data_IF_054510220657
#
_entry.id   IF_054510220657
#
_cell.length_a   1.000
_cell.length_b   1.000
_cell.length_c   1.000
_cell.angle_alpha   90.00
_cell.angle_beta   90.00
_cell.angle_gamma   90.00
#
_symmetry.space_group_name_H-M   'P 1'
#
loop_
_entity.id
_entity.type
_entity.pdbx_description
1 polymer ?
#
# COMPACT_ATOMS: atom_id res chain seq x y z
N UNK A 1 -16.43 8.92 -8.06
CA UNK A 1 -16.95 7.19 -8.55
C UNK A 1 -15.99 6.62 -9.41
N UNK A 2 -14.48 6.75 -9.80
CA UNK A 2 -13.44 6.23 -10.12
C UNK A 2 -12.98 5.43 -8.79
N UNK A 3 -13.16 6.19 -7.87
CA UNK A 3 -12.60 5.41 -6.37
C UNK A 3 -13.14 4.79 -5.34
N UNK A 4 -14.46 4.50 -6.27
CA UNK A 4 -15.82 3.69 -5.35
C UNK A 4 -16.08 3.93 -4.22
N UNK A 5 -15.73 5.34 -3.89
CA UNK A 5 -16.54 6.28 -2.96
C UNK A 5 -18.06 6.22 -3.57
N UNK A 6 -18.74 6.20 -4.66
CA UNK A 6 -20.09 5.91 -4.97
C UNK A 6 -20.17 4.41 -5.24
N UNK A 7 -21.21 3.55 -4.57
CA UNK A 7 -21.45 2.45 -4.39
C UNK A 7 -21.70 1.73 -5.44
N UNK A 8 -21.64 0.71 -6.18
CA UNK A 8 -22.45 0.02 -7.12
C UNK A 8 -24.19 0.84 -7.01
N UNK A 9 -25.11 0.48 -6.56
CA UNK A 9 -26.30 0.63 -5.72
C UNK A 9 -26.45 2.02 -5.80
N UNK A 10 -25.87 3.34 -5.89
CA UNK A 10 -25.83 4.70 -6.07
C UNK A 10 -26.10 5.00 -7.74
N UNK A 11 -25.98 3.67 -8.48
CA UNK A 11 -25.18 4.10 -10.15
C UNK A 11 -26.44 3.50 -10.48
N UNK A 12 -27.66 3.80 -11.27
CA UNK A 12 -28.87 3.29 -12.58
C UNK A 12 -28.67 3.78 -13.46
N UNK A 13 -29.26 3.15 -14.27
CA UNK A 13 -29.73 3.46 -15.69
C UNK A 13 -30.79 3.49 -16.14
N UNK A 14 -31.70 3.70 -17.24
CA UNK A 14 -33.03 3.83 -17.76
C UNK A 14 -32.69 2.37 -18.49
N UNK A 15 -32.08 1.80 -19.01
CA UNK A 15 -31.40 0.39 -19.70
C UNK A 15 -30.22 0.17 -19.15
N UNK A 16 -29.67 -1.35 -19.64
CA UNK A 16 -28.51 -1.74 -19.83
C UNK A 16 -28.88 -2.92 -20.73
N UNK A 17 -27.48 -2.86 -21.63
CA UNK A 17 -27.49 -4.35 -22.56
C UNK A 17 -27.63 -5.76 -22.17
N UNK A 18 -26.65 -5.75 -21.01
CA UNK A 18 -26.85 -7.09 -20.36
C UNK A 18 -26.15 -7.23 -18.85
N UNK A 19 -25.87 -7.84 -18.07
CA UNK A 19 -25.49 -7.71 -16.63
C UNK A 19 -23.71 -7.27 -16.70
N UNK A 20 -23.50 -7.63 -18.13
CA UNK A 20 -21.81 -7.17 -17.86
C UNK A 20 -21.31 -5.81 -18.64
N UNK A 21 -22.62 -5.13 -18.94
CA UNK A 21 -22.56 -3.59 -19.26
C UNK A 21 -23.53 -2.92 -18.19
N UNK A 22 -23.66 -3.23 -17.28
CA UNK A 22 -24.05 -2.50 -16.26
C UNK A 22 -23.59 -1.22 -15.80
N UNK A 23 -24.90 -0.21 -15.41
CA UNK A 23 -24.93 1.16 -15.02
C UNK A 23 -23.65 1.14 -14.09
N UNK A 24 -23.23 0.64 -12.97
CA UNK A 24 -22.32 0.80 -12.17
C UNK A 24 -20.70 0.47 -13.01
N UNK A 25 -20.92 0.23 -14.15
CA UNK A 25 -19.32 0.18 -15.34
C UNK A 25 -19.13 1.16 -15.71
N UNK A 26 -19.96 2.06 -15.80
CA UNK A 26 -19.61 3.32 -16.02
C UNK A 26 -19.11 4.31 -15.59
N UNK A 27 -17.85 3.82 -14.99
CA UNK A 27 -16.97 4.87 -13.93
C UNK A 27 -16.17 5.10 -14.70
N UNK A 28 -15.52 6.33 -14.65
CA UNK A 28 -14.26 6.92 -15.52
C UNK A 28 -13.29 5.94 -15.30
N UNK A 29 -12.11 5.69 -16.01
CA UNK A 29 -11.30 4.63 -16.47
C UNK A 29 -11.70 3.19 -15.70
N UNK A 30 -12.60 2.79 -16.07
CA UNK A 30 -13.85 1.56 -15.89
C UNK A 30 -12.35 0.43 -16.70
N UNK A 31 -12.12 -0.30 -16.73
CA UNK A 31 -11.50 -0.97 -18.01
C UNK A 31 -12.27 -2.41 -18.08
N UNK A 32 -11.98 -2.74 -19.32
CA UNK A 32 -12.86 -4.67 -19.82
C UNK A 32 -12.02 -5.37 -18.67
N UNK A 33 -12.77 -6.17 -18.11
CA UNK A 33 -12.09 -7.68 -17.83
C UNK A 33 -13.08 -8.47 -17.60
N UNK A 34 -12.67 -9.85 -17.96
CA UNK A 34 -13.66 -10.45 -18.40
C UNK A 34 -14.76 -10.62 -19.39
N UNK A 35 -15.99 -10.44 -19.23
CA UNK A 35 -16.92 -10.32 -19.57
C UNK A 35 -17.23 -9.15 -19.59
N UNK A 36 -17.04 -8.30 -18.38
CA UNK A 36 -17.34 -7.12 -17.91
C UNK A 36 -16.91 -5.67 -19.56
N UNK A 37 -18.20 -5.11 -19.91
CA UNK A 37 -17.45 -4.46 -21.31
C UNK A 37 -16.78 -3.35 -21.28
N UNK A 38 -16.30 -3.01 -19.84
CA UNK A 38 -15.66 -1.81 -19.79
C UNK A 38 -16.08 -0.27 -19.49
N UNK A 39 -17.70 -0.39 -19.84
CA UNK A 39 -18.60 0.89 -19.67
C UNK A 39 -19.64 0.32 -19.05
N UNK A 40 -21.05 1.70 -18.87
CA UNK A 40 -21.87 1.45 -19.10
C UNK A 40 -22.63 1.68 -20.75
N UNK A 41 -23.31 0.08 -20.77
CA UNK A 41 -24.15 0.64 -22.60
C UNK A 41 -25.56 0.32 -22.50
N UNK A 42 -25.86 1.38 -22.85
CA UNK A 42 -27.66 1.38 -23.42
C UNK A 42 -28.16 0.37 -23.95
N UNK A 43 -29.14 -0.49 -23.46
CA UNK A 43 -29.67 -1.22 -24.19
C UNK A 43 -30.19 -0.95 -25.42
N UNK A 44 -30.76 0.07 -25.71
CA UNK A 44 -30.84 1.23 -27.23
C UNK A 44 -30.54 2.48 -27.25
N UNK A 45 -30.37 2.84 -28.64
CA UNK A 45 -30.07 3.82 -28.87
C UNK A 45 -31.19 4.96 -29.26
N UNK A 46 -31.66 5.52 -28.40
CA UNK A 46 -32.53 6.63 -28.27
C UNK A 46 -32.13 7.62 -27.69
N UNK A 47 -33.06 8.54 -27.51
CA UNK A 47 -33.03 9.45 -26.61
C UNK A 47 -33.47 10.10 -25.51
N UNK A 48 -34.36 8.96 -24.93
CA UNK A 48 -34.73 8.33 -23.71
C UNK A 48 -33.60 7.78 -22.96
N UNK A 49 -32.24 7.07 -23.27
CA UNK A 49 -31.67 6.23 -22.31
C UNK A 49 -30.97 7.98 -21.33
N UNK A 50 -30.74 7.17 -20.45
CA UNK A 50 -29.81 8.31 -18.96
C UNK A 50 -28.88 6.98 -18.23
N UNK A 51 -27.91 7.77 -17.44
CA UNK A 51 -27.09 7.02 -16.53
C UNK A 51 -27.40 8.27 -15.51
N UNK A 52 -27.75 7.54 -14.08
CA UNK A 52 -27.93 8.20 -13.13
C UNK A 52 -27.07 8.09 -12.27
N UNK A 53 -26.59 9.08 -11.32
CA UNK A 53 -25.83 8.64 -10.17
C UNK A 53 -26.47 9.53 -8.96
N UNK A 54 -26.81 8.63 -7.80
CA UNK A 54 -27.43 9.04 -6.54
C UNK A 54 -26.13 9.46 -5.54
N UNK A 55 -26.51 10.78 -5.56
CA UNK A 55 -25.62 11.48 -4.12
C UNK A 55 -26.35 11.72 -3.09
N UNK A 56 -25.82 10.49 -1.98
CA UNK A 56 -26.39 10.36 -0.63
C UNK A 56 -25.96 11.11 0.39
N UNK A 57 -24.94 11.91 -0.07
CA UNK A 57 -24.92 13.17 0.66
C UNK A 57 -25.69 13.82 0.17
N UNK A 58 -26.62 15.05 1.10
CA UNK A 58 -27.45 16.19 0.44
C UNK A 58 -26.55 17.29 -0.11
N UNK A 59 -25.54 17.59 0.78
CA UNK A 59 -24.44 18.33 0.44
C UNK A 59 -23.85 18.58 0.00
N UNK A 60 -23.28 17.63 -0.89
CA UNK A 60 -22.44 17.62 -2.39
C UNK A 60 -22.61 18.57 -3.57
N UNK A 61 -21.98 19.72 -3.74
CA UNK A 61 -22.09 20.60 -5.03
C UNK A 61 -21.26 20.05 -5.87
N UNK A 62 -21.81 19.63 -7.17
CA UNK A 62 -21.24 19.40 -8.24
C UNK A 62 -20.84 20.76 -9.44
N UNK A 63 -19.32 20.76 -9.26
CA UNK A 63 -18.91 21.50 -9.69
C UNK A 63 -18.30 21.39 -11.33
N UNK A 64 -18.10 19.75 -11.69
CA UNK A 64 -17.17 19.78 -12.97
C UNK A 64 -18.00 18.61 -13.19
N UNK A 65 -18.25 18.08 -14.25
CA UNK A 65 -18.02 16.16 -14.79
C UNK A 65 -17.53 16.27 -15.95
N UNK A 66 -16.98 14.60 -15.94
CA UNK A 66 -16.10 14.19 -17.25
C UNK A 66 -16.81 13.00 -17.61
N UNK A 67 -16.21 12.63 -18.72
CA UNK A 67 -17.10 11.94 -19.97
C UNK A 67 -16.07 11.03 -20.44
N UNK A 68 -15.91 9.69 -20.83
CA UNK A 68 -15.25 8.54 -21.42
C UNK A 68 -16.40 7.90 -21.92
N UNK A 69 -15.31 7.18 -23.48
CA UNK A 69 -16.43 6.23 -24.32
C UNK A 69 -16.20 4.46 -23.61
N UNK A 70 -16.02 3.65 -23.99
CA UNK A 70 -15.86 2.17 -23.93
C UNK A 70 -14.64 1.69 -24.16
N UNK A 71 -14.04 0.97 -23.02
CA UNK A 71 -12.95 0.83 -23.08
C UNK A 71 -12.89 -0.97 -23.29
N UNK A 72 -12.77 -0.92 -24.74
CA UNK A 72 -12.90 -2.15 -25.41
C UNK A 72 -11.33 -2.01 -26.24
N UNK A 73 -10.97 -3.26 -26.03
CA UNK A 73 -10.18 -3.47 -27.56
C UNK A 73 -10.20 -3.37 -28.68
N UNK A 74 -11.48 -3.78 -29.01
CA UNK A 74 -12.48 -4.31 -31.10
C UNK A 74 -13.92 -3.19 -31.16
N UNK A 75 -14.02 -2.68 -29.84
CA UNK A 75 -15.34 -1.90 -29.65
C UNK A 75 -15.47 -0.56 -29.71
N UNK A 76 -15.71 0.19 -30.40
CA UNK A 76 -15.59 1.82 -30.39
C UNK A 76 -17.13 2.13 -30.39
N UNK A 77 -17.07 2.57 -28.99
CA UNK A 77 -18.64 3.44 -28.53
C UNK A 77 -17.91 4.38 -27.89
N UNK A 78 -19.32 5.72 -27.77
CA UNK A 78 -18.79 6.86 -27.03
C UNK A 78 -20.24 7.13 -27.42
N UNK A 79 -20.33 8.43 -26.56
CA UNK A 79 -21.44 9.60 -26.53
C UNK A 79 -20.65 10.73 -26.89
N UNK A 80 -21.23 11.24 -27.95
CA UNK A 80 -20.54 12.75 -28.49
C UNK A 80 -20.79 14.04 -28.59
N UNK A 81 -22.61 14.06 -27.65
CA UNK A 81 -23.18 15.20 -27.70
C UNK A 81 -24.01 14.72 -26.36
N UNK A 82 -24.33 15.35 -25.55
CA UNK A 82 -25.40 14.92 -23.84
C UNK A 82 -26.09 16.34 -23.04
N UNK A 83 -27.03 16.05 -22.51
CA UNK A 83 -27.14 16.98 -21.33
C UNK A 83 -27.17 16.75 -20.48
N UNK A 84 -27.87 17.60 -19.42
CA UNK A 84 -27.61 17.33 -17.65
C UNK A 84 -29.27 17.60 -17.70
N UNK A 85 -29.82 16.37 -16.36
CA UNK A 85 -31.11 16.60 -15.50
C UNK A 85 -30.52 16.42 -13.99
N UNK A 86 -31.09 16.94 -13.29
CA UNK A 86 -30.93 16.50 -11.96
C UNK A 86 -31.87 16.85 -11.12
N UNK A 87 -32.29 16.48 -9.95
CA UNK A 87 -33.65 15.91 -8.89
C UNK A 87 -32.79 15.67 -7.62
N UNK A 88 -33.99 16.21 -6.58
CA UNK A 88 -33.96 16.29 -5.13
C UNK A 88 -34.57 14.94 -4.79
N UNK A 89 -35.85 14.48 -5.30
CA UNK A 89 -36.77 13.63 -4.94
C UNK A 89 -36.74 12.58 -5.99
N UNK A 90 -36.02 12.49 -6.72
CA UNK A 90 -35.85 10.99 -7.99
C UNK A 90 -37.15 11.03 -9.05
N UNK A 91 -38.31 11.98 -8.53
CA UNK A 91 -39.07 12.34 -9.61
C UNK A 91 -39.32 12.97 -10.42
N UNK A 92 -39.16 14.47 -9.70
CA UNK A 92 -38.88 15.62 -10.92
C UNK A 92 -37.90 15.90 -11.40
N UNK A 93 -37.11 15.84 -11.96
CA UNK A 93 -36.54 16.44 -12.95
C UNK A 93 -36.51 17.80 -13.21
N UNK A 94 -35.05 18.48 -13.34
CA UNK A 94 -35.01 19.99 -13.59
C UNK A 94 -33.62 19.84 -14.59
N UNK A 95 -34.08 20.46 -16.40
CA UNK A 95 -33.15 20.36 -16.91
C UNK A 95 -31.73 21.45 -16.28
N UNK A 96 -30.39 21.23 -16.91
CA UNK A 96 -29.28 21.81 -16.68
C UNK A 96 -28.82 23.32 -17.78
N UNK A 97 -28.93 24.11 -17.39
CA UNK A 97 -29.14 25.40 -18.64
C UNK A 97 -27.66 26.53 -17.61
N UNK A 98 -26.86 26.99 -18.32
CA UNK A 98 -26.20 28.37 -18.90
C UNK A 98 -27.27 29.57 -17.73
N UNK A 99 -26.61 30.22 -16.99
CA UNK A 99 -26.41 31.78 -16.77
C UNK A 99 -27.32 32.69 -17.68
N UNK A 100 -28.53 32.81 -17.31
CA UNK A 100 -29.25 33.64 -18.91
C UNK A 100 -29.99 32.83 -19.93
N UNK A 101 -29.67 31.21 -19.93
CA UNK A 101 -30.33 30.69 -20.88
C UNK A 101 -31.45 29.69 -20.39
N UNK A 102 -32.63 29.87 -21.51
CA UNK A 102 -33.73 29.46 -20.82
C UNK A 102 -33.67 27.27 -21.36
N UNK A 103 -33.00 27.07 -22.47
CA UNK A 103 -32.92 25.76 -23.03
C UNK A 103 -32.01 25.14 -22.44
N UNK A 104 -31.73 23.84 -22.46
CA UNK A 104 -31.07 22.71 -21.91
C UNK A 104 -29.30 23.23 -22.36
N UNK A 105 -28.16 22.76 -21.68
CA UNK A 105 -26.95 23.02 -22.66
C UNK A 105 -26.94 21.94 -23.03
N UNK A 106 -26.61 21.70 -24.35
CA UNK A 106 -25.98 20.50 -24.60
C UNK A 106 -24.27 20.90 -24.40
N UNK A 107 -23.70 19.69 -23.86
CA UNK A 107 -22.49 19.58 -23.53
C UNK A 107 -21.71 19.02 -24.38
N UNK A 108 -20.59 18.96 -25.17
CA UNK A 108 -19.96 18.54 -26.39
C UNK A 108 -18.87 17.35 -25.61
N UNK A 109 -19.45 15.98 -26.04
CA UNK A 109 -19.28 14.72 -25.20
C UNK A 109 -17.16 14.23 -26.02
N UNK A 110 -17.20 12.56 -25.90
CA UNK A 110 -16.33 12.81 -26.52
C UNK A 110 -16.07 12.13 -28.21
N UNK A 111 -14.91 12.30 -28.51
CA UNK A 111 -14.49 12.32 -29.76
C UNK A 111 -13.88 10.83 -30.21
N UNK A 112 -13.05 9.84 -29.48
CA UNK A 112 -12.96 9.03 -29.29
C UNK A 112 -12.80 8.21 -28.25
N UNK A 113 -13.15 7.08 -27.73
CA UNK A 113 -13.59 5.93 -26.18
C UNK A 113 -12.51 6.15 -25.32
N UNK A 114 -11.11 7.13 -25.36
CA UNK A 114 -9.88 7.00 -24.34
C UNK A 114 -9.89 7.89 -23.85
N UNK A 115 -10.04 9.43 -24.70
CA UNK A 115 -9.42 10.48 -23.87
C UNK A 115 -11.18 11.13 -22.79
N UNK A 116 -10.32 11.34 -21.87
CA UNK A 116 -11.64 12.09 -21.31
C UNK A 116 -11.64 13.25 -21.33
N UNK A 117 -13.07 13.41 -21.53
CA UNK A 117 -13.50 15.05 -22.35
C UNK A 117 -14.19 15.35 -20.65
N UNK A 118 -13.64 16.98 -20.14
CA UNK A 118 -13.97 17.66 -19.04
C UNK A 118 -15.23 18.77 -19.43
N UNK A 119 -15.88 18.92 -18.29
CA UNK A 119 -16.96 20.46 -18.52
C UNK A 119 -17.39 20.94 -17.03
N UNK A 120 -16.66 22.39 -16.77
CA UNK A 120 -16.62 22.88 -15.34
C UNK A 120 -18.45 23.48 -15.96
N UNK A 121 -19.26 22.83 -14.67
CA UNK A 121 -20.41 23.50 -14.18
C UNK A 121 -20.66 24.63 -13.86
N UNK A 122 -20.89 26.11 -14.86
CA UNK A 122 -21.23 27.08 -14.09
C UNK A 122 -23.01 27.55 -14.77
N UNK A 123 -23.75 27.68 -13.49
CA UNK A 123 -23.82 27.44 -12.16
C UNK A 123 -23.48 25.96 -12.00
N UNK A 124 -22.85 25.78 -10.71
CA UNK A 124 -23.20 24.12 -10.22
C UNK A 124 -23.93 23.43 -10.12
N UNK A 125 -24.12 22.55 -9.84
CA UNK A 125 -25.56 21.36 -9.60
C UNK A 125 -25.79 21.37 -7.88
N UNK A 126 -26.88 21.20 -7.26
CA UNK A 126 -27.24 20.97 -6.05
C UNK A 126 -28.76 19.33 -5.89
N UNK A 127 -27.85 18.79 -6.28
CA UNK A 127 -28.94 17.77 -6.62
C UNK A 127 -28.56 16.31 -5.74
N UNK A 128 -29.59 15.18 -5.28
CA UNK A 128 -29.25 13.91 -4.47
C UNK A 128 -29.20 12.81 -5.87
N UNK A 129 -29.63 13.28 -7.19
CA UNK A 129 -29.57 12.66 -8.34
C UNK A 129 -29.42 13.20 -9.22
N UNK A 130 -28.70 12.99 -10.40
CA UNK A 130 -28.17 13.40 -11.29
C UNK A 130 -27.69 12.41 -12.49
N UNK A 131 -28.48 13.17 -13.88
CA UNK A 131 -28.35 11.85 -15.09
C UNK A 131 -27.78 12.82 -16.32
N UNK A 132 -27.00 11.70 -16.88
CA UNK A 132 -26.49 12.07 -17.80
C UNK A 132 -27.35 11.76 -18.97
N UNK A 133 -27.72 12.20 -20.01
CA UNK A 133 -28.42 11.79 -21.01
C UNK A 133 -28.03 12.24 -22.27
N UNK A 134 -27.82 11.22 -22.66
CA UNK A 134 -26.93 11.51 -24.69
C UNK A 134 -28.05 12.06 -25.30
N UNK A 135 -27.28 12.73 -26.22
CA UNK A 135 -28.11 13.41 -27.43
C UNK A 135 -27.50 12.49 -28.95
N UNK A 136 -26.30 12.58 -28.97
CA UNK A 136 -25.82 12.29 -29.62
C UNK A 136 -24.45 11.18 -29.68
N UNK A 137 -24.19 9.70 -30.10
CA UNK A 137 -23.21 8.91 -29.93
C UNK A 137 -22.64 8.46 -31.22
N UNK A 138 -21.60 7.66 -31.20
CA UNK A 138 -20.80 7.06 -31.86
C UNK A 138 -20.74 5.48 -31.76
N UNK A 139 -21.78 4.91 -32.60
CA UNK A 139 -21.99 3.13 -33.17
C UNK A 139 -23.17 3.07 -31.80
N UNK A 140 -22.43 3.39 -30.39
CA UNK A 140 -23.96 3.01 -29.40
C UNK A 140 -23.95 4.02 -28.16
N UNK A 141 -24.52 4.20 -27.99
CA UNK A 141 -24.88 4.96 -26.36
C UNK A 141 -23.54 3.94 -25.11
N UNK A 142 -23.00 4.83 -25.00
CA UNK A 142 -21.78 3.99 -24.28
C UNK A 142 -20.97 4.81 -23.20
N UNK A 143 -20.83 5.17 -21.90
CA UNK A 143 -20.42 6.33 -21.02
C UNK A 143 -19.55 5.74 -20.26
N UNK A 144 -18.50 6.44 -19.98
CA UNK A 144 -17.68 6.51 -18.66
C UNK A 144 -17.95 7.65 -18.31
N UNK A 145 -18.03 8.25 -17.08
CA UNK A 145 -18.55 9.34 -16.15
C UNK A 145 -17.68 9.74 -15.04
N UNK A 146 -17.25 10.41 -14.48
CA UNK A 146 -16.94 11.40 -13.05
C UNK A 146 -17.48 12.42 -12.50
N UNK A 147 -17.61 12.41 -11.29
CA UNK A 147 -18.71 13.72 -10.67
C UNK A 147 -17.56 14.32 -10.04
N UNK A 148 -17.00 15.94 -10.15
CA UNK A 148 -16.32 16.95 -9.59
C UNK A 148 -16.99 18.02 -8.52
N UNK A 149 -16.80 17.54 -7.49
CA UNK A 149 -17.57 18.61 -6.44
C UNK A 149 -16.92 18.53 -4.99
N UNK A 150 -17.40 19.84 -3.80
CA UNK A 150 -17.01 19.75 -2.89
C UNK A 150 -18.54 19.78 -2.03
N UNK A 151 -17.81 19.31 -0.60
CA UNK A 151 -19.08 19.04 0.26
C UNK A 151 -19.83 20.96 0.72
N UNK A 152 -20.67 21.16 0.27
CA UNK A 152 -21.29 22.29 0.67
C UNK A 152 -22.27 22.42 1.89
N UNK A 153 -21.75 21.49 3.36
CA UNK A 153 -22.90 21.76 4.49
C UNK A 153 -22.57 23.19 4.97
N UNK A 154 -23.89 24.04 4.26
CA UNK A 154 -24.29 25.51 4.42
C UNK A 154 -25.79 25.75 5.70
N UNK A 155 -25.68 24.44 6.56
CA UNK A 155 -26.90 24.93 7.71
C UNK A 155 -26.29 25.61 8.88
N UNK A 156 -27.54 26.80 8.68
CA UNK A 156 -27.31 27.76 9.84
C UNK A 156 -27.05 26.95 11.13
N UNK A 157 -25.45 27.29 11.83
CA UNK A 157 -25.62 26.64 13.30
C UNK A 157 -26.65 27.41 14.19
N UNK A 158 -27.17 28.79 14.05
CA UNK A 158 -28.41 29.42 14.21
C UNK A 158 -27.76 30.14 15.26
N UNK A 159 -27.22 31.44 15.10
CA UNK A 159 -26.88 32.65 15.21
C UNK A 159 -28.50 33.35 15.57
N UNK A 160 -28.96 33.25 14.61
CA UNK A 160 -30.42 34.17 13.94
C UNK A 160 -31.15 33.47 14.62
N UNK A 161 -31.97 32.46 14.60
CA UNK A 161 -32.92 31.77 15.22
C UNK A 161 -32.85 31.31 16.76
N UNK A 162 -31.51 31.75 17.44
CA UNK A 162 -31.17 31.32 18.95
C UNK A 162 -31.27 29.80 19.06
N UNK A 163 -30.76 28.85 18.21
CA UNK A 163 -30.38 27.71 18.59
C UNK A 163 -28.91 27.93 19.40
N UNK A 164 -27.90 28.56 18.51
CA UNK A 164 -26.70 28.68 19.50
C UNK A 164 -26.99 29.92 20.98
N UNK A 165 -27.03 29.24 22.03
CA UNK A 165 -27.48 29.69 23.13
C UNK A 165 -26.60 31.49 23.27
N UNK A 166 -26.78 32.40 24.20
CA UNK A 166 -26.44 33.62 24.64
C UNK A 166 -24.99 32.99 25.50
N UNK A 167 -24.69 31.75 26.00
CA UNK A 167 -23.61 31.65 27.16
C UNK A 167 -22.69 31.19 26.55
N UNK A 168 -22.71 30.63 24.62
CA UNK A 168 -21.63 30.54 23.74
C UNK A 168 -21.52 31.50 23.12
N UNK A 169 -21.86 32.64 22.88
CA UNK A 169 -21.01 33.93 22.45
C UNK A 169 -20.26 34.75 23.58
N UNK A 170 -19.25 34.92 23.29
CA UNK A 170 -18.07 35.36 23.92
C UNK A 170 -17.44 36.62 22.80
N UNK A 171 -17.11 37.92 23.57
CA UNK A 171 -15.86 38.91 23.05
C UNK A 171 -14.78 39.23 23.84
N UNK A 172 -13.64 39.98 23.01
CA UNK A 172 -12.64 40.33 23.79
C UNK A 172 -13.12 41.55 24.97
N UNK A 173 -14.09 42.37 24.76
CA UNK A 173 -14.86 43.09 25.16
C UNK A 173 -16.27 43.46 24.91
N UNK A 174 -16.99 44.42 25.72
CA UNK A 174 -18.72 44.90 25.41
C UNK A 174 -18.84 46.19 25.64
N UNK A 175 -19.01 47.37 25.40
CA UNK A 175 -19.21 48.35 25.25
C UNK A 175 -20.43 48.59 26.67
N UNK A 176 -21.20 48.18 26.30
CA UNK A 176 -22.15 47.57 27.51
C UNK A 176 -23.67 46.84 27.19
N UNK A 177 -24.52 46.15 28.34
CA UNK A 177 -25.58 45.37 27.92
C UNK A 177 -25.99 45.14 26.55
N UNK A 178 -26.65 46.09 26.11
CA UNK A 178 -27.28 46.65 24.72
C UNK A 178 -26.28 46.21 23.56
N UNK A 179 -24.72 46.00 23.66
CA UNK A 179 -24.35 45.94 22.68
C UNK A 179 -23.33 44.39 22.92
N UNK A 180 -23.80 43.83 24.04
CA UNK A 180 -22.72 42.67 24.71
C UNK A 180 -22.76 41.18 23.13
N UNK A 181 -21.98 40.51 23.47
CA UNK A 181 -21.37 39.51 22.77
C UNK A 181 -22.29 39.26 21.76
N UNK A 182 -23.69 38.47 22.59
CA UNK A 182 -24.78 38.09 22.37
C UNK A 182 -25.27 38.56 21.49
N UNK A 183 -25.41 39.79 21.35
CA UNK A 183 -26.19 40.92 20.47
C UNK A 183 -25.46 40.72 18.77
N UNK A 184 -24.36 39.80 18.41
CA UNK A 184 -23.93 39.63 17.28
C UNK A 184 -24.74 39.01 15.99
N UNK A 185 -25.84 38.56 16.82
CA UNK A 185 -27.03 37.66 15.86
C UNK A 185 -26.77 38.29 14.42
N UNK A 186 -26.95 37.61 13.43
CA UNK A 186 -27.50 38.12 11.99
C UNK A 186 -29.04 38.35 11.84
N UNK A 187 -29.25 39.54 11.58
CA UNK A 187 -30.65 39.93 11.01
C UNK A 187 -31.54 40.32 12.48
N UNK A 188 -30.53 40.33 13.46
CA UNK A 188 -31.19 40.72 14.68
C UNK A 188 -31.81 42.01 14.46
N UNK A 189 -33.71 42.56 15.34
CA UNK A 189 -34.01 43.33 14.95
C UNK A 189 -33.33 44.38 15.75
N UNK A 190 -32.95 44.59 17.37
CA UNK A 190 -31.94 45.23 17.95
C UNK A 190 -30.72 45.00 18.30
N UNK A 191 -29.64 46.01 18.37
CA UNK A 191 -28.36 45.10 19.09
C UNK A 191 -27.74 45.24 17.63
N UNK A 192 -26.17 45.18 18.30
CA UNK A 192 -24.84 44.56 17.62
C UNK A 192 -23.66 44.31 18.61
N UNK A 193 -23.00 43.21 18.25
CA UNK A 193 -21.77 43.51 19.54
C UNK A 193 -20.77 44.69 18.64
N UNK A 194 -20.79 45.77 19.83
CA UNK A 194 -19.69 46.66 19.97
C UNK A 194 -18.38 46.34 20.66
N UNK A 195 -17.11 46.63 20.98
CA UNK A 195 -16.06 46.35 21.63
C UNK A 195 -16.26 47.76 22.33
N UNK A 196 -15.03 47.86 23.86
CA UNK A 196 -15.11 48.51 24.24
C UNK A 196 -14.24 49.49 23.57
N UNK A 197 -13.57 49.40 23.02
CA UNK A 197 -12.39 49.96 22.16
C UNK A 197 -12.57 49.85 20.89
N UNK A 198 -11.92 50.68 19.81
CA UNK A 198 -11.71 49.88 18.46
C UNK A 198 -10.20 49.57 18.02
N UNK A 199 -10.16 48.71 18.32
CA UNK A 199 -8.25 47.93 17.52
C UNK A 199 -8.54 47.02 17.26
N UNK A 200 -7.66 46.35 16.76
CA UNK A 200 -7.44 45.17 15.93
C UNK A 200 -7.13 43.85 16.82
N UNK A 201 -6.42 44.01 18.25
CA UNK A 201 -7.23 43.53 19.16
C UNK A 201 -8.12 42.79 19.37
N UNK A 202 -9.40 43.26 19.22
CA UNK A 202 -10.59 43.07 19.41
C UNK A 202 -11.15 41.55 18.79
N UNK A 203 -11.82 40.98 19.57
CA UNK A 203 -12.87 39.86 18.80
C UNK A 203 -13.95 39.55 19.34
N UNK A 204 -14.70 38.90 18.58
CA UNK A 204 -16.00 38.16 18.88
C UNK A 204 -15.81 36.22 18.85
N UNK A 205 -15.84 35.85 19.62
CA UNK A 205 -16.26 34.28 19.35
C UNK A 205 -17.26 33.30 19.71
N UNK A 206 -17.20 32.37 19.31
CA UNK A 206 -18.72 31.58 19.44
C UNK A 206 -18.21 29.98 19.29
N UNK A 207 -18.65 29.64 20.70
CA UNK A 207 -18.38 28.01 21.21
C UNK A 207 -19.26 27.68 20.40
N UNK A 208 -18.84 26.61 19.63
CA UNK A 208 -20.09 25.11 18.87
C UNK A 208 -20.28 24.15 19.40
N UNK A 209 -19.52 24.08 20.84
CA UNK A 209 -19.71 23.09 21.73
C UNK A 209 -19.10 21.71 21.54
N UNK A 210 -19.35 21.34 20.29
CA UNK A 210 -18.37 20.23 19.56
C UNK A 210 -17.14 20.63 19.00
N UNK A 211 -16.06 19.43 19.04
CA UNK A 211 -14.66 19.72 18.36
C UNK A 211 -14.30 19.53 16.77
N UNK A 212 -15.31 18.92 16.11
CA UNK A 212 -15.43 17.69 14.90
C UNK A 212 -16.23 19.26 13.71
N UNK A 213 -16.66 20.40 14.61
CA UNK A 213 -17.75 21.15 13.66
C UNK A 213 -16.94 21.45 12.17
N UNK A 214 -17.67 21.70 11.25
CA UNK A 214 -16.96 22.14 9.80
C UNK A 214 -17.72 23.32 9.30
N UNK A 215 -17.21 24.42 9.65
CA UNK A 215 -17.81 25.91 9.12
C UNK A 215 -16.81 26.37 7.98
N UNK A 216 -18.13 26.32 7.03
CA UNK A 216 -18.08 26.31 5.74
C UNK A 216 -17.96 27.56 4.48
N UNK A 217 -19.23 28.11 5.76
CA UNK A 217 -19.52 29.65 5.43
C UNK A 217 -19.46 31.03 6.38
N UNK A 218 -19.55 32.12 6.43
CA UNK A 218 -20.24 32.84 7.34
C UNK A 218 -20.58 34.29 6.47
N UNK A 219 -21.86 34.29 7.70
CA UNK A 219 -22.31 35.26 6.94
C UNK A 219 -22.03 36.59 7.83
N UNK A 220 -22.02 38.21 7.28
CA UNK A 220 -21.28 39.13 8.07
C UNK A 220 -22.89 40.16 7.62
N UNK A 221 -23.19 41.40 8.48
CA UNK A 221 -23.74 42.11 8.73
C UNK A 221 -23.32 43.56 9.86
N UNK A 222 -23.50 44.53 9.04
CA UNK A 222 -23.41 45.63 9.97
C UNK A 222 -24.66 46.16 10.79
N UNK A 223 -24.25 47.40 11.73
CA UNK A 223 -25.51 47.66 13.03
C UNK A 223 -26.78 48.05 12.06
N UNK A 224 -28.10 47.64 12.55
CA UNK A 224 -29.39 48.20 12.37
C UNK A 224 -29.29 49.82 13.23
N UNK A 225 -29.22 50.77 13.31
CA UNK A 225 -29.62 51.41 13.51
C UNK A 225 -29.69 52.63 12.77
N UNK A 226 -31.24 53.12 12.75
CA UNK A 226 -31.18 54.37 11.90
C UNK A 226 -30.96 55.61 12.18
N UNK A 227 -29.98 55.82 13.21
CA UNK A 227 -29.42 56.89 13.32
C UNK A 227 -27.76 57.10 12.80
N UNK A 228 -27.27 55.74 12.73
CA UNK A 228 -25.65 55.82 13.21
C UNK A 228 -25.46 54.80 11.64
N UNK A 229 -23.95 54.81 10.89
CA UNK A 229 -23.59 54.60 10.07
C UNK A 229 -22.60 53.71 9.77
N UNK A 230 -22.55 52.25 10.67
CA UNK A 230 -21.24 51.52 11.00
C UNK A 230 -20.96 50.68 10.20
N UNK A 231 -19.92 50.15 9.49
CA UNK A 231 -19.94 48.98 8.94
C UNK A 231 -17.97 48.54 9.14
N UNK A 232 -18.19 46.76 8.95
CA UNK A 232 -16.64 46.51 9.56
C UNK A 232 -16.76 44.93 8.20
N UNK A 233 -15.51 44.87 7.92
CA UNK A 233 -14.87 44.23 6.59
C UNK A 233 -15.25 44.83 5.43
N UNK A 234 -14.14 43.93 4.48
CA UNK A 234 -14.27 44.25 3.28
C UNK A 234 -15.07 43.40 2.70
N UNK A 235 -16.44 44.32 2.25
CA UNK A 235 -17.10 43.13 1.93
C UNK A 235 -18.74 44.01 1.87
N UNK A 236 -18.98 44.44 3.73
CA UNK A 236 -20.02 45.30 3.91
C UNK A 236 -20.11 46.80 3.41
N UNK A 237 -20.44 46.82 2.28
CA UNK A 237 -21.17 48.20 1.68
C UNK A 237 -22.10 48.78 2.61
N UNK A 238 -22.95 48.41 3.21
CA UNK A 238 -23.89 48.86 3.53
C UNK A 238 -24.41 48.24 5.17
N UNK A 239 -25.02 48.89 5.83
CA UNK A 239 -25.66 48.41 7.05
C UNK A 239 -26.77 47.36 6.99
N UNK A 240 -27.50 47.08 5.43
CA UNK A 240 -28.76 46.35 5.64
C UNK A 240 -27.99 45.08 4.71
N UNK A 241 -27.28 45.18 4.27
CA UNK A 241 -26.83 43.97 3.22
C UNK A 241 -26.34 42.59 3.87
N UNK A 242 -26.38 41.58 3.61
CA UNK A 242 -25.85 40.41 4.38
C UNK A 242 -24.80 40.14 3.45
N UNK A 243 -23.52 40.12 3.66
CA UNK A 243 -22.23 39.47 2.69
C UNK A 243 -22.03 38.02 3.12
N UNK A 244 -21.83 37.45 2.61
CA UNK A 244 -21.33 35.98 2.31
C UNK A 244 -20.25 35.41 2.21
N UNK A 245 -19.45 35.07 2.75
CA UNK A 245 -18.10 34.50 2.11
C UNK A 245 -18.30 33.11 2.54
N UNK A 246 -17.81 32.43 1.94
CA UNK A 246 -17.49 31.06 1.98
C UNK A 246 -15.29 30.56 2.11
N UNK A 247 -15.79 29.61 2.66
CA UNK A 247 -14.65 29.64 3.57
C UNK A 247 -13.92 28.48 2.91
N UNK A 248 -12.50 28.59 1.85
CA UNK A 248 -12.05 27.85 1.45
C UNK A 248 -10.30 27.78 1.83
N UNK A 249 -10.00 27.37 2.29
CA UNK A 249 -10.25 25.94 3.69
C UNK A 249 -11.29 25.91 4.01
N UNK A 250 -12.28 24.89 4.59
CA UNK A 250 -13.21 25.78 5.53
C UNK A 250 -11.95 25.61 7.14
N UNK A 251 -12.98 26.06 7.92
CA UNK A 251 -12.23 26.01 9.50
C UNK A 251 -13.11 24.71 10.23
N UNK A 252 -12.02 24.00 10.86
CA UNK A 252 -12.86 23.37 11.32
C UNK A 252 -12.23 22.97 13.05
N UNK A 253 -13.29 23.43 13.93
CA UNK A 253 -12.81 23.74 15.39
C UNK A 253 -14.31 23.80 16.14
N UNK A 254 -14.39 23.92 17.30
CA UNK A 254 -15.25 24.13 18.49
C UNK A 254 -15.64 25.45 18.48
N UNK A 255 -14.22 26.12 18.11
CA UNK A 255 -14.16 28.09 18.49
C UNK A 255 -13.99 28.41 17.26
N UNK A 256 -14.77 29.15 16.78
CA UNK A 256 -14.64 30.43 15.67
C UNK A 256 -14.67 31.84 16.31
N UNK A 257 -13.33 32.50 15.94
CA UNK A 257 -13.47 33.94 16.49
C UNK A 257 -13.26 34.84 15.23
N UNK A 258 -14.09 35.31 14.96
CA UNK A 258 -13.92 36.69 14.43
C UNK A 258 -13.30 37.92 14.96
N UNK A 259 -12.61 38.65 13.86
CA UNK A 259 -11.36 39.81 14.45
C UNK A 259 -11.08 40.70 13.36
N UNK A 260 -11.64 41.85 13.97
CA UNK A 260 -11.96 42.71 13.06
C UNK A 260 -10.59 43.60 12.58
N UNK A 261 -10.38 43.73 11.55
CA UNK A 261 -9.35 43.77 10.55
C UNK A 261 -9.42 45.70 10.27
N UNK A 262 -10.19 46.10 9.62
CA UNK A 262 -10.97 47.49 8.88
C UNK A 262 -12.22 47.38 9.15
N UNK A 263 -12.40 48.75 9.47
CA UNK A 263 -13.76 49.55 9.82
C UNK A 263 -13.91 50.28 9.90
N UNK A 264 -15.31 51.32 9.37
CA UNK A 264 -15.87 52.45 9.48
C UNK A 264 -16.15 52.92 10.71
N UNK A 265 -16.09 54.17 11.57
CA UNK A 265 -16.40 55.16 12.38
C UNK A 265 -16.05 53.80 13.89
N UNK A 266 -16.48 52.66 13.65
CA UNK A 266 -16.37 52.10 14.96
C UNK A 266 -16.77 50.36 14.35
N UNK A 267 -15.88 49.72 15.02
CA UNK A 267 -16.32 48.10 15.04
C UNK A 267 -17.98 47.56 15.39
N UNK A 268 -18.46 47.11 14.48
CA UNK A 268 -19.85 46.70 14.80
C UNK A 268 -20.17 45.32 14.11
N UNK A 269 -20.51 44.73 14.60
CA UNK A 269 -20.85 43.06 14.16
C UNK A 269 -21.71 42.00 14.23
N UNK A 270 -22.60 41.88 13.62
CA UNK A 270 -23.53 40.98 13.11
C UNK A 270 -23.21 39.46 12.18
N UNK A 271 -23.45 38.00 12.42
CA UNK A 271 -23.10 37.22 11.93
C UNK A 271 -23.67 36.27 11.71
N UNK A 272 -23.41 35.33 11.20
CA UNK A 272 -23.90 33.74 11.09
C UNK A 272 -23.03 33.07 10.50
N UNK A 273 -23.49 31.43 11.31
CA UNK A 273 -22.23 30.98 10.90
C UNK A 273 -22.74 29.56 10.17
N UNK A 274 -21.98 29.09 9.22
CA UNK A 274 -22.89 27.66 8.15
C UNK A 274 -21.83 26.79 7.85
N UNK A 275 -22.19 25.40 8.44
CA UNK A 275 -21.45 24.00 8.37
C UNK A 275 -22.49 23.17 9.03
N UNK A 276 -21.72 22.07 9.43
CA UNK A 276 -22.38 20.49 10.25
C UNK A 276 -21.35 20.09 10.82
N UNK A 277 -22.08 19.23 11.80
CA UNK A 277 -20.99 18.35 12.79
C UNK A 277 -20.19 17.29 12.01
N UNK A 278 -19.38 17.14 11.94
CA UNK A 278 -18.67 15.84 11.14
C UNK A 278 -19.55 14.30 11.46
N UNK A 279 -19.86 13.75 10.56
CA UNK A 279 -20.36 12.38 10.76
C UNK A 279 -19.40 11.52 11.09
N UNK A 280 -18.88 10.57 12.04
CA UNK A 280 -18.48 9.65 12.03
C UNK A 280 -18.34 8.00 11.21
N UNK A 281 -18.19 8.37 10.31
CA UNK A 281 -18.73 7.09 9.20
C UNK A 281 -18.45 5.70 9.80
N UNK A 282 -17.70 5.64 10.50
CA UNK A 282 -17.10 4.36 11.01
C UNK A 282 -17.69 3.95 12.10
N UNK A 283 -18.06 4.74 13.40
CA UNK A 283 -18.88 4.27 14.12
C UNK A 283 -20.46 3.81 13.68
N UNK A 284 -21.10 4.74 12.53
CA UNK A 284 -22.30 4.66 12.42
C UNK A 284 -22.27 3.45 11.10
N UNK A 285 -21.25 3.07 10.59
CA UNK A 285 -21.37 1.58 9.67
C UNK A 285 -21.74 2.25 8.60
N UNK A 286 -21.28 3.70 8.47
CA UNK A 286 -21.74 4.24 7.07
C UNK A 286 -20.20 4.27 6.42
N UNK A 287 -19.82 3.53 5.93
CA UNK A 287 -18.32 3.60 5.60
C UNK A 287 -18.21 2.06 4.18
N UNK A 288 -17.44 2.06 3.42
CA UNK A 288 -17.09 1.05 2.33
C UNK A 288 -15.80 0.66 2.42
N UNK A 289 -15.03 0.61 3.81
CA UNK A 289 -13.97 -0.23 3.83
C UNK A 289 -14.20 -1.52 3.91
N UNK A 290 -12.43 -2.22 3.14
CA UNK A 290 -12.78 -3.41 2.93
C UNK A 290 -12.38 -4.31 4.94
N UNK A 291 -13.14 -5.49 4.49
CA UNK A 291 -13.32 -5.83 5.77
C UNK A 291 -11.97 -6.47 6.58
N UNK A 292 -11.04 -6.60 5.39
CA UNK A 292 -9.13 -6.36 5.89
C UNK A 292 -8.97 -4.94 6.00
N UNK A 293 -9.65 -4.09 6.20
CA UNK A 293 -8.87 -3.15 6.82
C UNK A 293 -9.45 -1.87 7.65
N UNK A 294 -9.25 -1.14 8.57
CA UNK A 294 -9.23 -0.11 9.30
C UNK A 294 -9.83 1.07 8.74
N UNK A 295 -10.73 1.17 9.58
CA UNK A 295 -11.61 2.51 9.03
C UNK A 295 -11.20 3.55 10.07
N UNK A 296 -10.87 4.45 9.58
CA UNK A 296 -10.83 6.07 10.64
C UNK A 296 -11.33 6.99 9.74
N UNK A 297 -12.47 7.61 10.70
CA UNK A 297 -13.21 8.35 10.97
C UNK A 297 -11.54 10.24 10.59
N UNK A 298 -12.42 10.84 9.78
CA UNK A 298 -11.94 12.29 9.96
C UNK A 298 -12.84 13.61 9.48
N UNK A 299 -12.42 14.55 9.76
CA UNK A 299 -13.34 15.77 9.75
C UNK A 299 -14.07 15.85 8.48
N UNK A 300 -15.31 15.62 8.09
CA UNK A 300 -15.74 15.42 7.06
C UNK A 300 -15.66 14.77 5.80
N UNK A 301 -15.12 13.38 6.49
CA UNK A 301 -14.67 12.45 5.96
C UNK A 301 -14.36 10.81 6.42
N UNK A 302 -14.43 10.17 5.68
CA UNK A 302 -13.48 8.86 6.23
C UNK A 302 -12.12 8.21 5.77
N UNK A 303 -11.19 7.78 6.54
CA UNK A 303 -10.43 6.86 5.74
C UNK A 303 -10.22 5.59 5.18
N UNK A 304 -10.16 4.75 4.93
CA UNK A 304 -9.57 2.86 4.68
C UNK A 304 -8.44 2.90 4.72
N UNK A 305 -7.87 2.03 5.82
CA UNK A 305 -6.47 1.59 5.72
C UNK A 305 -6.28 0.24 5.92
N UNK A 306 -5.80 -0.88 4.61
CA UNK A 306 -5.48 -2.08 4.97
C UNK A 306 -4.49 -2.66 6.11
N UNK A 307 -5.21 -3.41 6.73
CA UNK A 307 -4.74 -4.72 7.99
C UNK A 307 -3.59 -4.92 7.40
N UNK A 308 -2.46 -4.74 8.45
CA UNK A 308 -0.94 -5.23 8.37
C UNK A 308 -1.33 -7.06 7.71
N UNK A 309 -0.32 -6.86 7.39
CA UNK A 309 -0.13 -8.45 6.03
C UNK A 309 -1.01 -8.25 4.77
N UNK A 310 -1.48 -6.93 4.52
CA UNK A 310 -2.37 -6.91 2.97
C UNK A 310 -1.88 -5.39 2.84
N UNK A 311 -2.22 -5.03 1.37
CA UNK A 311 -1.80 -4.05 0.43
C UNK A 311 -3.31 -3.59 -0.20
N UNK A 312 -3.37 -2.11 -0.44
CA UNK A 312 -4.47 -1.83 -1.57
C UNK A 312 -4.87 -0.24 -1.00
N UNK A 313 -5.82 0.23 -1.51
CA UNK A 313 -6.52 1.10 -1.49
C UNK A 313 -7.73 1.05 -0.02
N UNK A 314 -7.53 0.14 0.77
CA UNK A 314 -8.41 0.56 2.22
C UNK A 314 -9.52 0.08 1.94
N UNK A 315 -10.30 0.50 0.68
CA UNK A 315 -11.61 -0.52 0.31
C UNK A 315 -11.67 -1.64 -0.72
N UNK A 316 -10.19 -1.80 -1.40
CA UNK A 316 -9.75 -3.47 -1.64
C UNK A 316 -8.45 -3.52 -0.80
N UNK A 317 -8.56 -4.81 -0.18
CA UNK A 317 -7.58 -4.98 0.45
C UNK A 317 -6.64 -6.68 -0.26
N UNK A 318 -5.93 -6.85 -0.68
CA UNK A 318 -5.19 -7.78 -1.10
C UNK A 318 -3.84 -8.30 -0.14
N UNK A 319 -3.78 -10.33 -0.25
CA UNK A 319 -3.02 -10.75 0.72
C UNK A 319 -1.71 -10.38 0.09
N UNK A 320 -0.44 -9.54 0.62
CA UNK A 320 0.65 -9.24 0.57
C UNK A 320 1.38 -10.68 0.81
N UNK A 321 1.79 -11.33 -0.73
CA UNK A 321 2.97 -12.27 -0.69
C UNK A 321 4.32 -12.24 -0.39
N UNK A 322 4.61 -12.42 1.23
CA UNK A 322 5.76 -11.63 2.08
C UNK A 322 7.23 -12.70 1.21
N UNK A 323 6.46 -13.75 0.90
CA UNK A 323 7.71 -15.16 0.19
C UNK A 323 7.99 -14.51 -1.29
N UNK A 324 6.73 -13.75 -1.88
CA UNK A 324 7.49 -13.00 -3.33
C UNK A 324 8.49 -12.21 -3.54
N UNK A 325 7.85 -10.82 -2.67
CA UNK A 325 7.67 -9.87 -3.00
C UNK A 325 9.44 -9.51 -1.28
N UNK A 326 10.12 -10.51 -1.31
CA UNK A 326 11.25 -10.42 -0.09
C UNK A 326 11.04 -10.04 0.77
N UNK A 327 9.80 -10.11 1.60
CA UNK A 327 9.47 -8.80 2.78
C UNK A 327 9.80 -9.91 3.85
N UNK A 328 9.58 -11.24 3.74
CA UNK A 328 9.62 -12.35 4.56
C UNK A 328 11.55 -11.95 5.64
N UNK A 329 10.93 -12.34 6.50
CA UNK A 329 12.07 -12.56 7.84
C UNK A 329 12.62 -13.82 8.06
N UNK A 330 12.44 -15.02 7.05
CA UNK A 330 12.97 -16.58 7.55
C UNK A 330 14.31 -16.50 7.31
N UNK A 331 14.99 -17.91 7.79
CA UNK A 331 15.94 -17.87 7.87
C UNK A 331 16.65 -18.43 6.71
N UNK A 332 17.66 -18.30 6.02
CA UNK A 332 18.60 -18.95 4.75
C UNK A 332 18.25 -19.97 4.45
N UNK A 333 18.35 -20.83 5.58
CA UNK A 333 17.57 -22.18 5.69
C UNK A 333 16.38 -22.62 6.20
N UNK A 334 15.44 -21.67 5.90
CA UNK A 334 13.97 -21.97 5.72
C UNK A 334 13.56 -22.06 4.74
N UNK A 335 12.30 -22.06 4.09
CA UNK A 335 11.27 -22.20 3.20
C UNK A 335 10.27 -21.34 3.63
N UNK A 336 9.94 -20.41 2.58
CA UNK A 336 8.93 -19.51 3.02
C UNK A 336 7.59 -20.05 2.72
N UNK A 337 6.55 -19.70 3.46
CA UNK A 337 5.52 -20.44 2.60
C UNK A 337 4.34 -19.07 3.32
N UNK A 338 3.72 -18.45 1.98
CA UNK A 338 2.42 -17.76 2.23
C UNK A 338 1.45 -18.38 2.55
N UNK A 339 0.60 -17.26 3.56
CA UNK A 339 -0.64 -17.10 4.13
C UNK A 339 -1.54 -16.08 4.12
N UNK A 340 -2.70 -15.90 4.16
CA UNK A 340 -4.04 -14.96 4.29
C UNK A 340 -3.48 -13.91 5.72
N UNK A 341 -3.09 -12.73 5.18
CA UNK A 341 -2.62 -12.16 5.81
C UNK A 341 -1.12 -12.14 6.64
N UNK A 342 -0.33 -12.70 6.37
CA UNK A 342 0.91 -13.47 6.70
C UNK A 342 1.81 -14.99 6.25
N UNK A 343 2.56 -15.09 6.61
CA UNK A 343 3.71 -16.22 6.25
C UNK A 343 3.81 -17.08 7.04
N UNK A 344 4.65 -18.19 7.16
CA UNK A 344 5.19 -19.17 7.61
C UNK A 344 6.32 -19.39 7.08
N UNK A 345 7.42 -19.20 7.94
CA UNK A 345 8.95 -20.09 7.80
C UNK A 345 9.27 -21.68 8.42
N UNK A 346 9.71 -22.22 7.50
CA UNK A 346 9.68 -23.87 8.17
C UNK A 346 11.40 -23.72 7.57
N UNK A 347 11.60 -24.31 8.77
CA UNK A 347 13.19 -24.87 8.49
C UNK A 347 13.45 -26.30 7.32
N UNK A 348 14.87 -25.86 6.52
CA UNK A 348 14.99 -27.21 5.86
C UNK A 348 15.24 -28.14 6.05
N UNK A 349 14.16 -29.81 5.65
CA UNK A 349 15.34 -30.78 6.15
C UNK A 349 16.38 -30.76 6.48
N UNK A 350 16.96 -31.23 8.15
CA UNK A 350 18.47 -31.63 8.86
C UNK A 350 19.01 -29.95 9.46
N UNK A 351 17.63 -28.97 9.46
CA UNK A 351 17.83 -28.10 10.35
C UNK A 351 16.72 -27.84 11.39
N UNK A 352 16.72 -27.56 12.51
CA UNK A 352 15.81 -27.33 13.44
C UNK A 352 15.50 -26.15 14.17
N UNK A 353 14.30 -25.79 14.19
CA UNK A 353 14.31 -24.39 14.94
C UNK A 353 12.74 -23.48 14.49
N UNK A 354 12.33 -22.43 14.55
CA UNK A 354 11.20 -21.81 14.52
C UNK A 354 11.24 -21.29 12.83
N UNK A 355 11.83 -21.72 11.83
CA UNK A 355 11.90 -20.91 11.14
C UNK A 355 12.80 -19.65 10.63
N UNK A 356 12.52 -18.42 11.68
CA UNK A 356 13.44 -17.65 11.57
C UNK A 356 14.83 -18.10 12.23
N UNK A 357 15.03 -18.90 12.99
CA UNK A 357 16.21 -19.64 13.71
C UNK A 357 16.35 -20.62 13.03
N UNK A 358 17.04 -20.96 11.87
CA UNK A 358 17.05 -22.62 12.07
C UNK A 358 18.81 -23.23 12.33
N UNK A 359 18.41 -24.39 13.46
CA UNK A 359 20.13 -24.60 13.79
C UNK A 359 20.26 -26.04 13.10
N UNK A 360 21.52 -25.81 12.01
CA UNK A 360 21.65 -27.49 11.72
C UNK A 360 21.96 -28.29 12.31
N UNK A 361 22.06 -29.62 12.61
CA UNK A 361 22.90 -30.84 13.38
C UNK A 361 23.95 -30.61 12.04
N UNK A 362 24.39 -30.10 11.38
CA UNK A 362 25.70 -30.48 10.68
C UNK A 362 26.45 -29.16 10.49
N UNK A 363 27.50 -29.55 11.07
CA UNK A 363 28.79 -28.37 11.91
C UNK A 363 29.23 -28.15 9.84
N UNK A 364 28.98 -26.60 9.96
CA UNK A 364 30.74 -26.39 8.65
C UNK A 364 32.19 -26.28 9.71
N UNK A 365 32.15 -26.84 10.60
CA UNK A 365 33.17 -26.38 11.56
C UNK A 365 33.97 -27.61 12.48
N UNK A 366 33.28 -28.54 12.18
CA UNK A 366 33.78 -30.23 13.17
C UNK A 366 33.39 -31.27 12.38
N UNK A 367 34.21 -31.78 11.40
CA UNK A 367 34.35 -33.11 11.16
C UNK A 367 35.35 -33.91 12.44
N UNK A 368 34.75 -34.22 13.37
CA UNK A 368 35.16 -35.02 14.07
C UNK A 368 35.52 -36.22 13.22
N UNK A 369 36.20 -36.70 12.77
CA UNK A 369 37.04 -37.58 12.34
C UNK A 369 37.78 -38.39 13.14
N UNK A 370 36.79 -39.59 12.73
CA UNK A 370 37.40 -40.46 13.86
C UNK A 370 38.59 -41.72 13.03
N UNK A 371 39.96 -41.34 13.53
CA UNK A 371 40.98 -41.48 13.59
C UNK A 371 41.24 -43.38 13.53
N UNK A 372 40.76 -43.76 12.60
CA UNK A 372 40.80 -45.03 12.70
C UNK A 372 42.04 -45.90 12.78
N UNK A 373 43.26 -45.29 12.58
CA UNK A 373 44.38 -45.96 12.83
C UNK A 373 44.72 -45.78 13.92
N UNK A 374 44.62 -45.03 15.13
CA UNK A 374 44.15 -44.54 16.38
C UNK A 374 42.99 -45.70 17.14
N UNK A 375 42.43 -46.01 16.89
CA UNK A 375 40.92 -46.24 17.52
C UNK A 375 41.10 -48.26 17.31
N UNK A 376 41.77 -48.83 16.25
CA UNK A 376 41.91 -50.31 15.92
C UNK A 376 41.11 -50.40 15.12
N UNK A 377 40.16 -49.55 14.43
CA UNK A 377 39.25 -49.65 13.47
C UNK A 377 39.10 -49.61 11.90
N UNK A 378 40.32 -50.54 11.98
CA UNK A 378 40.45 -50.70 10.00
C UNK A 378 41.13 -52.07 10.08
N UNK A 379 40.70 -52.24 8.35
CA UNK A 379 41.51 -53.50 8.10
C UNK A 379 42.48 -53.97 6.80
N UNK A 380 43.30 -52.51 7.68
CA UNK A 380 44.99 -52.84 6.99
C UNK A 380 45.77 -54.30 7.67
N UNK A 381 46.33 -54.51 6.45
CA UNK A 381 47.17 -55.80 6.87
C UNK A 381 48.21 -55.87 7.92
N UNK A 382 48.59 -56.32 8.62
CA UNK A 382 49.53 -56.73 9.74
C UNK A 382 50.93 -56.02 9.50
N UNK A 383 51.11 -56.39 7.95
CA UNK A 383 52.37 -55.68 7.45
C UNK A 383 51.99 -54.82 6.27
N UNK A 384 51.25 -53.76 7.00
CA UNK A 384 51.20 -52.85 6.18
C UNK A 384 50.67 -51.34 7.26
N UNK A 385 51.07 -50.15 6.91
CA UNK A 385 50.97 -48.81 7.98
C UNK A 385 49.74 -48.08 7.27
N UNK A 386 48.97 -48.10 8.55
CA UNK A 386 47.66 -47.38 7.91
C UNK A 386 48.06 -45.68 8.33
N UNK A 387 47.43 -44.70 7.32
CA UNK A 387 47.20 -43.95 7.40
C UNK A 387 45.83 -43.39 7.39
N UNK A 388 45.42 -42.34 8.47
CA UNK A 388 44.12 -41.56 8.38
C UNK A 388 43.99 -40.27 7.81
N UNK A 389 42.91 -40.39 7.11
CA UNK A 389 42.44 -39.36 6.18
C UNK A 389 41.10 -38.65 6.54
N UNK A 390 41.10 -37.59 5.96
CA UNK A 390 39.50 -36.75 6.71
C UNK A 390 38.55 -37.74 6.20
N UNK A 391 37.53 -38.12 6.99
CA UNK A 391 36.39 -39.40 7.10
C UNK A 391 36.92 -40.79 6.38
N UNK A 392 37.72 -40.69 6.55
CA UNK A 392 38.58 -42.22 6.13
C UNK A 392 39.51 -42.74 6.30
N UNK A 393 40.77 -43.80 6.44
CA UNK A 393 41.74 -44.27 6.45
C UNK A 393 41.99 -45.03 4.61
N UNK A 394 43.69 -44.78 4.79
CA UNK A 394 44.33 -46.06 3.64
C UNK A 394 44.94 -46.70 4.15
N UNK A 395 46.03 -47.64 3.74
CA UNK A 395 46.81 -48.74 3.74
C UNK A 395 47.65 -49.09 3.21
N UNK A 396 49.12 -49.01 3.21
CA UNK A 396 49.89 -49.08 2.35
C UNK A 396 51.32 -50.18 3.39
N UNK A 397 51.49 -50.78 2.26
CA UNK A 397 52.29 -52.01 2.74
C UNK A 397 53.41 -51.94 3.16
N UNK A 398 54.47 -52.33 4.05
CA UNK A 398 55.78 -51.82 4.47
C UNK A 398 56.60 -52.09 3.14
N UNK A 399 57.65 -51.76 3.38
CA UNK A 399 58.38 -51.82 1.73
C UNK A 399 59.71 -53.32 2.45
N UNK A 400 59.28 -54.00 1.04
CA UNK A 400 59.77 -55.23 0.85
C UNK A 400 58.39 -56.47 1.06
N UNK A 401 57.11 -55.54 0.47
CA UNK A 401 56.30 -56.30 0.67
C UNK A 401 55.22 -55.81 -0.72
N UNK A 402 54.27 -56.32 -1.28
CA UNK A 402 53.78 -55.31 -2.43
C UNK A 402 51.67 -56.37 -1.99
N UNK A 403 51.26 -55.25 -2.61
CA UNK A 403 49.77 -55.47 -2.69
C UNK A 403 48.87 -54.59 -2.55
N UNK A 404 47.97 -54.38 -1.84
CA UNK A 404 46.73 -53.61 -1.81
C UNK A 404 46.98 -52.58 -0.33
N UNK A 405 47.51 -53.04 0.66
CA UNK A 405 47.70 -52.26 2.07
C UNK A 405 46.81 -53.14 3.08
N UNK A 406 45.03 -53.88 2.24
CA UNK A 406 45.01 -54.39 3.19
C UNK A 406 45.31 -56.07 2.85
N UNK A 407 45.85 -56.35 2.14
CA UNK A 407 46.72 -57.38 2.00
C UNK A 407 48.11 -57.47 1.21
N UNK A 408 48.77 -57.71 2.26
CA UNK A 408 50.08 -57.73 1.97
C UNK A 408 51.07 -59.12 1.74
N UNK A 409 52.22 -59.36 0.65
CA UNK A 409 52.76 -60.35 0.34
C UNK A 409 53.94 -59.81 -0.11
N UNK A 410 54.84 -61.04 0.86
CA UNK A 410 56.33 -60.79 0.62
C UNK A 410 57.17 -60.81 -0.73
N UNK A 411 57.46 -59.76 -1.12
CA UNK A 411 58.29 -59.62 -2.25
C UNK A 411 59.65 -60.36 -1.93
N UNK A 412 59.25 -61.84 -2.84
CA UNK A 412 60.65 -62.37 -3.32
C UNK A 412 61.58 -62.14 -4.21
N UNK A 413 62.52 -61.14 -3.46
CA UNK A 413 63.77 -60.22 -4.23
C UNK A 413 64.74 -61.25 -5.27
N UNK A 414 64.58 -62.54 -4.58
CA UNK A 414 65.81 -64.18 -4.88
C UNK A 414 65.02 -64.26 -6.67
N UNK A 415 63.41 -64.52 -6.68
CA UNK A 415 63.02 -64.51 -7.90
C UNK A 415 62.69 -63.51 -8.53
N UNK A 416 62.72 -62.30 -8.18
CA UNK A 416 62.38 -61.27 -9.38
C UNK A 416 63.95 -60.39 -9.42
N UNK A 417 64.96 -61.15 -9.01
CA UNK A 417 66.12 -60.61 -9.84
C UNK A 417 66.27 -59.50 -9.73
N UNK A 418 65.72 -58.35 -8.34
CA UNK A 418 65.76 -57.53 -7.80
C UNK A 418 66.93 -56.90 -6.21
N UNK A 419 67.53 -57.90 -6.13
CA UNK A 419 68.55 -58.45 -5.48
C UNK A 419 69.81 -57.49 -5.73
N UNK A 420 71.17 -57.10 -5.01
CA UNK A 420 72.08 -56.93 -5.10
C UNK A 420 72.99 -57.99 -4.81
N UNK A 421 73.02 -59.15 -4.46
CA UNK A 421 73.58 -60.25 -4.44
C UNK A 421 75.19 -60.29 -5.22
N UNK A 422 76.57 -60.48 -4.50
CA UNK A 422 77.34 -60.99 -5.81
C UNK A 422 77.07 -61.95 -6.57
N UNK A 423 77.40 -62.08 -7.99
CA UNK A 423 77.20 -62.94 -8.52
C UNK A 423 77.68 -64.33 -8.46
N UNK A 424 78.82 -65.21 -7.34
CA UNK A 424 79.13 -65.92 -6.90
C UNK A 424 78.31 -66.13 -5.07
N UNK A 425 77.49 -65.52 -4.88
CA UNK A 425 76.55 -65.60 -3.70
C UNK A 425 75.23 -66.49 -3.96
N UNK A 426 74.93 -66.95 -2.96
CA UNK A 426 73.70 -67.53 -2.99
C UNK A 426 72.52 -66.49 -2.09
N UNK A 427 71.57 -66.20 -2.82
CA UNK A 427 70.09 -65.52 -2.17
C UNK A 427 69.01 -66.09 -1.46
N UNK A 428 68.95 -65.79 -0.87
CA UNK A 428 67.74 -66.03 0.65
C UNK A 428 66.90 -64.97 0.87
N UNK A 429 65.66 -65.51 -0.44
CA UNK A 429 64.29 -64.61 0.71
C UNK A 429 64.15 -64.68 2.02
N UNK A 430 63.97 -63.80 2.41
CA UNK A 430 63.31 -63.51 4.14
C UNK A 430 62.09 -62.68 4.37
N UNK A 431 61.14 -62.73 4.97
CA UNK A 431 60.15 -61.80 5.23
C UNK A 431 60.59 -60.38 5.55
N UNK A 432 59.98 -59.68 4.34
CA UNK A 432 60.24 -58.06 4.09
C UNK A 432 61.61 -57.94 3.96
N UNK A 433 62.81 -58.46 3.30
CA UNK A 433 63.49 -58.22 2.72
C UNK A 433 64.58 -59.83 2.38
N UNK A 434 65.81 -59.37 1.59
CA UNK A 434 66.66 -60.75 1.09
C UNK A 434 67.93 -60.92 1.64
N UNK A 435 68.69 -62.02 2.05
CA UNK A 435 70.33 -61.86 2.31
C UNK A 435 70.79 -62.89 1.60
N UNK A 436 72.13 -62.57 1.51
CA UNK A 436 73.07 -63.30 0.46
C UNK A 436 74.15 -63.55 1.43
N UNK A 437 74.61 -65.30 0.50
CA UNK A 437 75.48 -65.45 1.33
C UNK A 437 76.87 -66.37 0.56
N UNK A 438 78.04 -66.08 0.30
CA UNK A 438 78.63 -66.29 -0.34
C UNK A 438 78.93 -68.21 -0.88
N UNK A 439 79.19 -68.63 -1.77
CA UNK A 439 79.50 -69.63 -1.81
C UNK A 439 80.68 -70.35 -1.22
N UNK A 440 80.92 -71.62 -1.11
CA UNK A 440 81.62 -72.17 -0.03
C UNK A 440 83.19 -72.03 -0.86
N UNK A 441 84.08 -72.03 0.00
CA UNK A 441 85.92 -71.02 -0.62
C UNK A 441 85.48 -69.32 -1.16
N UNK A 442 84.57 -69.36 -0.81
CA UNK A 442 84.71 -67.25 -0.63
C UNK A 442 84.41 -66.63 0.64
N UNK A 443 84.92 -65.48 0.98
CA UNK A 443 83.98 -65.09 1.85
C UNK A 443 83.90 -63.50 2.05
N UNK A 444 83.08 -63.10 2.78
CA UNK A 444 82.60 -61.85 2.14
C UNK A 444 81.02 -61.61 3.11
N UNK A 445 80.70 -60.66 3.48
CA UNK A 445 78.77 -60.15 3.19
C UNK A 445 77.98 -60.77 2.46
N UNK A 446 78.33 -61.54 1.33
CA UNK A 446 77.55 -61.59 0.59
C UNK A 446 76.79 -60.98 -0.99
N UNK A 447 77.31 -59.65 -0.64
CA UNK A 447 77.02 -58.51 -1.56
C UNK A 447 78.20 -58.39 -2.14
N UNK A 448 79.86 -58.64 -1.57
CA UNK A 448 80.97 -58.74 -1.80
C UNK A 448 81.76 -60.19 -1.57
N UNK A 449 82.31 -60.97 -2.55
CA UNK A 449 82.62 -62.11 -1.87
C UNK A 449 84.26 -62.35 -3.03
N UNK A 450 84.99 -62.51 -1.61
CA UNK A 450 86.22 -63.07 -2.61
C UNK A 450 86.82 -64.55 -2.03
N UNK A 451 87.77 -65.07 -2.93
CA UNK A 451 88.09 -66.13 -2.99
C UNK A 451 89.12 -66.51 -1.50
N UNK A 452 88.74 -67.33 -1.06
CA UNK A 452 89.44 -67.50 0.95
C UNK A 452 90.74 -67.79 0.66
N UNK A 453 91.90 -67.20 0.25
CA UNK A 453 93.06 -67.53 0.35
C UNK A 453 93.89 -68.26 1.63
N UNK A 454 93.68 -69.46 1.78
CA UNK A 454 94.40 -70.01 2.85
C UNK A 454 96.36 -69.78 2.26
N UNK A 455 97.07 -68.82 2.63
CA UNK A 455 98.17 -69.01 2.52
C UNK A 455 98.80 -70.08 3.43
N UNK A 456 99.77 -71.17 2.56
CA UNK A 456 100.61 -72.50 2.85
C UNK A 456 101.85 -71.46 2.54
N UNK A 457 102.78 -71.74 3.58
CA UNK A 457 104.09 -72.22 3.80
C UNK A 457 104.61 -72.41 4.95
N UNK A 458 105.29 -73.50 5.41
CA UNK A 458 106.48 -74.24 4.14
C UNK A 458 106.50 -75.80 5.12
N UNK A 459 107.17 -76.61 4.31
CA UNK A 459 107.47 -77.69 5.19
C UNK A 459 108.82 -76.91 5.10
N UNK A 460 110.30 -77.96 5.79
CA UNK A 460 111.40 -77.99 6.54
C UNK A 460 111.86 -76.82 7.39
#
# INVERSE_FOLDING_TARGET
MESKAIANEQISASSQWDHNEAAHNGRLHFKQSGYKAGAWVALTNDENQWLQIELINPYVKITRVATQGRNGQTTLNWVTSYNLTYSNDGVKFHIYKERGHVESKNFVGNTDKDTVVYHDLFPPIRARYIRFRPTAWYNWITMRVELYGCLECQDPFGMENGVISDGQISASSELKAAHAANKARLKAPEGTWLPLVNNADQWLQIDLLENDIIVTRIATQGLNDSKKKKWAFDGNINRYSIVYHDLNPSIVGRYVRFRPINWNEEIAMRVELFGCSDLDECQEQKHNCHRMAHCNNTVGSFNCTCLQGFTGDGVSCFDINECKEELDDCAPEANCSNRYGSFVCRCLPGYSGDGRFCNGTYNEAQIFDINECTTNVHNCDPWAVCNNTIGSFNCTCFKGYEGNGTSCADVDECATSTHNCHGVAHCFNNPGSFSCECRKDYTGDGIACEPDVKQNWAEN
#
